data_IF_370196777800
#
_entry.id   IF_370196777800
#
_cell.length_a   1.000
_cell.length_b   1.000
_cell.length_c   1.000
_cell.angle_alpha   90.00
_cell.angle_beta   90.00
_cell.angle_gamma   90.00
#
_symmetry.space_group_name_H-M   'P 1'
#
loop_
_entity.id
_entity.type
_entity.pdbx_description
1 polymer ?
#
# COMPACT_ATOMS: atom_id res chain seq x y z
N UNK A 1 5.33 -14.56 28.12
CA UNK A 1 5.44 -15.82 27.10
C UNK A 1 4.61 -17.41 27.66
N UNK A 2 4.84 -17.19 29.21
CA UNK A 2 3.55 -18.53 29.24
C UNK A 2 1.68 -18.33 28.83
N UNK A 3 1.41 -17.85 28.63
CA UNK A 3 0.11 -16.86 28.38
C UNK A 3 -0.13 -17.10 27.01
N UNK A 4 0.50 -16.93 26.21
CA UNK A 4 1.10 -16.59 24.31
C UNK A 4 1.33 -18.03 23.67
N UNK A 5 1.74 -18.76 24.67
CA UNK A 5 2.03 -19.88 24.32
C UNK A 5 0.61 -21.41 24.54
N UNK A 6 -0.32 -20.90 25.64
CA UNK A 6 -1.19 -21.57 26.08
C UNK A 6 -2.37 -20.83 24.72
N UNK A 7 -2.71 -19.88 24.43
CA UNK A 7 -3.44 -19.35 23.05
C UNK A 7 -3.16 -19.70 22.28
N UNK A 8 -2.23 -20.08 21.50
CA UNK A 8 -1.22 -21.43 20.28
C UNK A 8 -1.56 -22.17 20.71
N UNK A 9 -1.36 -23.12 22.06
CA UNK A 9 -1.95 -24.82 22.27
C UNK A 9 -3.99 -24.83 22.24
N UNK A 10 -3.89 -23.56 22.45
CA UNK A 10 -5.63 -23.72 22.67
C UNK A 10 -6.19 -23.47 20.75
N UNK A 11 -5.48 -23.07 20.03
CA UNK A 11 -5.79 -22.48 19.16
C UNK A 11 -5.35 -23.66 17.94
N UNK A 12 -4.30 -24.56 17.87
CA UNK A 12 -3.64 -25.58 17.28
C UNK A 12 -5.03 -26.76 17.76
N UNK A 13 -4.94 -26.96 18.81
CA UNK A 13 -6.08 -27.96 19.50
C UNK A 13 -7.61 -27.89 19.00
N UNK A 14 -8.58 -26.20 18.19
CA UNK A 14 -9.32 -26.28 17.75
C UNK A 14 -9.24 -26.28 16.54
N UNK A 15 -8.27 -26.45 15.70
CA UNK A 15 -8.30 -26.30 14.22
C UNK A 15 -8.42 -25.19 13.75
N UNK A 16 -8.25 -24.35 14.31
CA UNK A 16 -8.93 -22.71 14.00
C UNK A 16 -7.52 -22.49 13.15
N UNK A 17 -7.86 -21.95 11.59
CA UNK A 17 -7.42 -21.46 10.73
C UNK A 17 -7.31 -20.31 10.76
N UNK A 18 -6.68 -19.34 10.59
CA UNK A 18 -6.52 -17.61 10.55
C UNK A 18 -5.81 -17.65 9.10
N UNK A 19 -6.57 -17.01 8.55
CA UNK A 19 -6.26 -16.54 7.21
C UNK A 19 -5.44 -15.19 7.25
N UNK A 20 -4.32 -14.55 6.45
CA UNK A 20 -3.68 -13.56 6.23
C UNK A 20 -4.57 -12.88 5.61
N UNK A 21 -5.42 -13.38 5.21
CA UNK A 21 -6.45 -12.05 4.31
C UNK A 21 -7.59 -13.18 3.71
N UNK A 22 -8.98 -12.90 4.41
CA UNK A 22 -9.80 -13.38 3.83
C UNK A 22 -11.26 -12.59 3.64
N UNK A 23 -11.36 -11.83 2.10
CA UNK A 23 -12.25 -10.85 1.34
C UNK A 23 -13.75 -11.48 1.71
N UNK A 24 -14.45 -10.45 2.41
CA UNK A 24 -15.69 -10.11 3.21
C UNK A 24 -16.56 -9.51 2.01
N UNK A 25 -17.39 -10.46 1.60
CA UNK A 25 -18.64 -10.00 0.35
C UNK A 25 -19.91 -10.17 0.79
N UNK A 26 -20.60 -9.38 1.69
CA UNK A 26 -21.88 -9.24 2.28
C UNK A 26 -22.92 -9.29 0.97
N UNK A 27 -24.41 -9.69 1.61
CA UNK A 27 -25.43 -10.30 0.51
C UNK A 27 -25.45 -8.91 0.04
N UNK A 28 -25.57 -7.40 0.91
CA UNK A 28 -26.20 -6.02 0.65
C UNK A 28 -24.96 -5.74 -0.65
N UNK A 29 -23.76 -6.30 -0.58
CA UNK A 29 -22.41 -5.78 -1.71
C UNK A 29 -23.20 -6.98 -3.26
N UNK A 30 -23.13 -8.02 -3.13
CA UNK A 30 -23.67 -9.00 -3.96
C UNK A 30 -24.98 -8.42 -4.56
N UNK A 31 -25.94 -8.00 -4.06
CA UNK A 31 -27.22 -7.18 -4.17
C UNK A 31 -27.20 -5.92 -5.41
N UNK A 32 -26.33 -4.91 -4.94
CA UNK A 32 -25.64 -3.86 -5.13
C UNK A 32 -24.95 -4.13 -7.02
N UNK A 33 -24.34 -4.99 -6.80
CA UNK A 33 -23.23 -5.71 -8.08
C UNK A 33 -24.53 -5.82 -9.42
N UNK A 34 -25.37 -7.00 -8.76
CA UNK A 34 -26.13 -7.67 -9.48
C UNK A 34 -27.18 -6.50 -10.11
N UNK A 35 -27.71 -5.93 -9.20
CA UNK A 35 -28.95 -4.78 -9.73
C UNK A 35 -28.04 -3.74 -10.49
N UNK A 36 -26.80 -3.38 -10.31
CA UNK A 36 -26.07 -2.45 -11.43
C UNK A 36 -26.06 -3.04 -12.50
N UNK A 37 -25.52 -4.48 -12.49
CA UNK A 37 -25.33 -5.38 -13.89
C UNK A 37 -26.68 -5.23 -14.60
N UNK A 38 -27.72 -5.01 -14.44
CA UNK A 38 -29.44 -5.67 -14.77
C UNK A 38 -29.89 -4.20 -15.48
N UNK A 39 -29.11 -3.20 -14.59
CA UNK A 39 -30.14 -2.17 -14.94
C UNK A 39 -29.10 -1.48 -15.97
N UNK A 40 -27.82 -1.58 -16.03
CA UNK A 40 -27.50 -0.35 -17.11
C UNK A 40 -26.24 -1.23 -18.27
N UNK A 41 -25.78 -2.51 -17.82
CA UNK A 41 -25.35 -3.77 -18.78
C UNK A 41 -23.30 -2.65 -19.20
N UNK A 42 -23.29 -1.76 -18.33
CA UNK A 42 -21.73 -0.66 -18.81
C UNK A 42 -20.92 -1.18 -17.72
N UNK A 43 -20.01 -2.31 -17.77
CA UNK A 43 -19.18 -2.67 -17.11
C UNK A 43 -17.75 -1.94 -16.84
N UNK A 44 -17.60 -0.79 -17.29
CA UNK A 44 -16.53 -0.34 -17.75
C UNK A 44 -16.43 1.18 -17.31
N UNK A 45 -17.36 1.46 -16.90
CA UNK A 45 -17.89 3.02 -16.70
C UNK A 45 -18.38 3.17 -15.62
N UNK A 46 -18.05 4.38 -15.19
CA UNK A 46 -17.68 5.50 -14.50
C UNK A 46 -18.53 6.56 -13.88
N UNK A 47 -20.12 6.30 -13.85
CA UNK A 47 -20.71 7.06 -12.69
C UNK A 47 -20.97 6.78 -11.35
N UNK A 48 -20.28 5.27 -11.32
CA UNK A 48 -20.33 4.74 -9.68
C UNK A 48 -18.79 5.23 -9.10
N UNK A 49 -18.16 4.85 -10.55
CA UNK A 49 -16.70 5.33 -10.24
C UNK A 49 -16.62 6.66 -9.91
N UNK A 50 -16.84 7.28 -10.51
CA UNK A 50 -16.80 9.03 -10.08
C UNK A 50 -17.84 9.21 -8.99
N UNK A 51 -18.70 8.36 -8.32
CA UNK A 51 -19.46 8.73 -6.97
C UNK A 51 -18.40 8.08 -5.55
N UNK A 52 -17.62 7.27 -6.41
CA UNK A 52 -16.86 6.63 -5.27
C UNK A 52 -15.42 7.72 -5.05
N UNK A 53 -15.21 7.96 -6.05
CA UNK A 53 -14.17 9.12 -6.64
C UNK A 53 -14.12 10.23 -5.04
N UNK A 54 -15.68 10.89 -5.80
CA UNK A 54 -15.75 12.33 -4.70
C UNK A 54 -16.23 11.93 -3.22
N UNK A 55 -16.87 10.70 -2.80
CA UNK A 55 -16.88 9.90 -1.41
C UNK A 55 -15.61 10.05 -1.05
N UNK A 56 -14.49 8.99 -1.57
CA UNK A 56 -13.14 9.06 -1.03
C UNK A 56 -12.61 10.40 -0.84
N UNK A 57 -12.38 11.10 -2.33
CA UNK A 57 -11.67 12.45 -1.90
C UNK A 57 -12.27 13.40 -0.57
N UNK A 58 -13.56 12.98 0.10
CA UNK A 58 -14.30 14.08 0.66
C UNK A 58 -14.03 13.16 2.66
N UNK A 59 -14.02 11.78 2.17
CA UNK A 59 -13.42 10.95 2.96
C UNK A 59 -11.95 11.55 3.84
N UNK A 60 -10.86 11.72 2.77
CA UNK A 60 -9.62 11.81 2.89
C UNK A 60 -8.89 12.84 3.01
N UNK A 61 -9.67 13.57 2.92
CA UNK A 61 -10.37 15.37 2.83
C UNK A 61 -9.07 15.73 1.61
N UNK A 62 -8.79 15.23 0.59
CA UNK A 62 -7.94 15.28 -0.74
C UNK A 62 -8.57 15.90 -1.53
N UNK A 63 -8.11 16.47 -1.91
CA UNK A 63 -8.55 17.66 -3.51
C UNK A 63 -9.47 16.78 -4.61
N UNK A 64 -8.66 15.69 -5.39
CA UNK A 64 -9.06 14.84 -6.31
C UNK A 64 -8.66 13.72 -5.34
N UNK A 65 -9.35 12.45 -6.06
CA UNK A 65 -9.02 11.01 -6.10
C UNK A 65 -9.40 10.37 -7.69
N UNK A 66 -8.70 9.59 -7.88
CA UNK A 66 -8.55 9.17 -9.06
C UNK A 66 -8.68 7.53 -9.04
N UNK A 67 -9.70 6.62 -9.45
CA UNK A 67 -9.51 5.12 -9.79
C UNK A 67 -8.62 4.68 -10.64
N UNK A 68 -7.87 3.53 -10.07
CA UNK A 68 -6.66 2.78 -10.88
C UNK A 68 -7.22 1.24 -10.79
N UNK A 69 -6.94 0.45 -11.72
CA UNK A 69 -6.88 -0.57 -11.78
C UNK A 69 -6.53 -1.63 -10.75
N UNK A 70 -5.80 -1.65 -9.92
CA UNK A 70 -4.90 -1.88 -9.00
C UNK A 70 -3.49 -0.96 -8.39
N UNK A 71 -3.01 -1.38 -7.14
CA UNK A 71 -1.90 -0.41 -6.75
C UNK A 71 -0.86 -0.41 -7.43
N UNK A 72 -0.86 -1.70 -8.15
CA UNK A 72 0.68 -1.59 -8.79
C UNK A 72 0.70 -0.51 -10.11
N UNK A 73 -0.86 0.02 -10.76
CA UNK A 73 -0.44 1.02 -11.71
C UNK A 73 -0.51 2.39 -11.06
N UNK A 74 -1.52 2.42 -9.88
CA UNK A 74 -1.36 3.46 -9.16
C UNK A 74 0.18 4.02 -8.95
N UNK A 75 0.62 3.11 -8.70
CA UNK A 75 2.42 3.49 -8.14
C UNK A 75 3.16 3.88 -9.31
N UNK A 76 2.69 3.04 -10.14
CA UNK A 76 3.66 3.34 -11.74
C UNK A 76 2.94 4.94 -12.22
N UNK A 77 1.78 4.85 -12.23
CA UNK A 77 1.68 6.50 -12.86
C UNK A 77 2.14 7.27 -11.94
N UNK A 78 1.92 7.32 -10.74
CA UNK A 78 2.59 8.14 -9.65
C UNK A 78 4.17 8.47 -10.37
N UNK A 79 4.49 7.55 -10.26
CA UNK A 79 6.11 8.06 -10.79
C UNK A 79 6.32 8.18 -11.67
N UNK A 80 5.74 7.91 -12.87
CA UNK A 80 5.40 8.22 -14.07
C UNK A 80 5.33 9.91 -14.03
N UNK A 81 4.15 10.37 -13.24
CA UNK A 81 3.91 11.61 -13.26
C UNK A 81 4.94 12.79 -12.22
N UNK A 82 5.82 12.03 -11.40
CA UNK A 82 7.30 12.86 -11.46
C UNK A 82 8.11 13.48 -11.89
N UNK A 83 7.95 12.32 -13.02
CA UNK A 83 8.80 12.84 -14.33
C UNK A 83 10.30 12.94 -14.07
N UNK A 84 11.03 11.68 -13.00
CA UNK A 84 11.97 11.70 -12.54
C UNK A 84 13.43 11.82 -13.84
N UNK A 85 14.87 12.04 -13.48
CA UNK A 85 15.61 11.58 -14.46
C UNK A 85 15.78 10.14 -14.41
N UNK A 86 16.32 9.65 -15.39
CA UNK A 86 16.69 8.18 -15.65
C UNK A 86 17.98 7.73 -14.66
N UNK A 87 17.93 7.02 -13.85
CA UNK A 87 18.86 6.50 -13.03
C UNK A 87 18.56 7.38 -11.58
N UNK A 88 17.46 7.75 -11.10
CA UNK A 88 17.34 8.34 -9.96
C UNK A 88 17.13 7.60 -9.28
N UNK A 89 17.17 7.58 -7.76
CA UNK A 89 17.57 6.33 -6.80
C UNK A 89 15.91 6.76 -5.73
N UNK A 90 14.99 5.44 -5.81
CA UNK A 90 14.14 5.22 -4.87
C UNK A 90 13.88 4.10 -4.04
N UNK A 91 14.00 4.51 -2.78
CA UNK A 91 13.98 3.76 -1.64
C UNK A 91 12.76 2.88 -1.10
N UNK A 92 12.67 1.50 -1.10
CA UNK A 92 11.71 0.65 -0.50
C UNK A 92 11.66 0.09 0.67
N UNK A 93 11.02 -0.18 1.40
CA UNK A 93 10.96 -1.31 2.39
C UNK A 93 11.13 -2.13 2.16
N UNK A 94 12.23 -3.29 2.52
CA UNK A 94 12.63 -4.99 1.67
C UNK A 94 11.62 -5.47 2.34
N UNK A 95 10.68 -5.25 3.20
CA UNK A 95 9.24 -6.32 3.71
C UNK A 95 7.85 -5.18 3.07
N UNK A 96 7.62 -5.44 2.10
CA UNK A 96 6.46 -5.12 0.89
C UNK A 96 5.77 -6.17 0.00
N UNK A 97 4.99 -5.77 -0.16
CA UNK A 97 4.26 -6.69 -1.77
C UNK A 97 5.47 -6.50 -2.78
N UNK A 98 6.01 -7.20 -3.48
CA UNK A 98 6.87 -7.20 -4.31
C UNK A 98 6.28 -5.93 -5.69
N UNK A 99 5.44 -6.01 -5.57
CA UNK A 99 4.65 -4.90 -6.49
C UNK A 99 5.26 -3.61 -6.52
N UNK A 100 5.74 -2.93 -5.20
CA UNK A 100 6.10 -1.71 -4.91
C UNK A 100 7.33 -1.46 -5.14
N UNK A 101 8.25 -3.07 -5.26
CA UNK A 101 9.91 -2.52 -5.66
C UNK A 101 9.95 -2.40 -7.13
N UNK A 102 8.82 -3.94 -7.71
CA UNK A 102 8.95 -3.67 -9.39
C UNK A 102 8.77 -2.46 -10.19
N UNK A 103 7.44 -0.99 -9.23
CA UNK A 103 7.35 -0.52 -9.81
C UNK A 103 8.67 1.01 -9.99
N UNK A 104 9.54 0.35 -9.65
CA UNK A 104 11.05 1.21 -9.66
C UNK A 104 11.71 0.56 -11.12
N UNK A 105 11.49 -0.59 -11.53
CA UNK A 105 12.04 -0.72 -12.50
C UNK A 105 11.11 -0.31 -14.02
N UNK A 106 9.76 0.08 -13.85
CA UNK A 106 8.59 0.68 -15.06
C UNK A 106 8.93 2.38 -14.80
N UNK A 107 9.58 2.76 -13.82
CA UNK A 107 9.90 3.80 -13.77
C UNK A 107 11.45 4.10 -14.13
N UNK A 108 12.42 3.12 -14.57
CA UNK A 108 13.78 3.07 -15.04
C UNK A 108 14.35 4.28 -13.97
N UNK A 109 13.79 3.54 -12.64
CA UNK A 109 14.83 4.26 -11.68
C UNK A 109 15.44 3.52 -10.50
N UNK A 110 16.71 3.36 -10.20
CA UNK A 110 17.46 3.05 -9.29
C UNK A 110 16.82 2.11 -7.94
N UNK A 111 16.63 1.08 -7.84
CA UNK A 111 15.80 0.57 -6.50
C UNK A 111 17.17 0.47 -5.66
N UNK A 112 17.18 0.46 -4.16
CA UNK A 112 17.41 0.29 -3.22
C UNK A 112 16.21 -0.10 -2.16
N UNK A 113 16.93 -0.82 -1.48
CA UNK A 113 16.05 -1.73 -0.52
C UNK A 113 16.36 -1.58 0.95
N UNK A 114 15.59 -0.50 1.85
CA UNK A 114 15.67 -0.17 2.89
C UNK A 114 14.72 -1.44 4.28
N UNK A 115 16.12 -1.56 5.44
CA UNK A 115 15.47 -2.22 5.91
C UNK A 115 13.88 -1.91 6.84
N UNK A 116 13.64 -3.41 7.95
CA UNK A 116 12.81 -2.66 8.50
C UNK A 116 13.10 -2.81 10.19
N UNK A 117 11.95 -2.15 11.03
CA UNK A 117 11.54 -2.59 12.18
C UNK A 117 11.45 -3.46 13.06
N UNK A 118 12.25 -4.25 13.34
CA UNK A 118 11.52 -5.49 14.28
C UNK A 118 10.46 -5.41 14.97
N UNK A 119 10.11 -3.66 15.63
CA UNK A 119 9.02 -3.46 16.49
C UNK A 119 7.69 -3.58 15.64
N UNK A 120 7.93 -3.41 14.75
CA UNK A 120 6.66 -2.63 13.94
C UNK A 120 6.32 -3.01 12.15
N UNK A 121 7.35 -3.71 11.94
CA UNK A 121 7.79 -4.08 10.40
C UNK A 121 7.63 -3.24 9.85
N UNK A 122 7.79 -1.54 9.88
CA UNK A 122 7.76 -0.38 9.18
C UNK A 122 8.83 -0.54 8.39
N UNK A 123 9.13 0.69 8.03
CA UNK A 123 10.93 0.97 7.31
C UNK A 123 11.60 1.64 8.41
N UNK A 124 12.45 1.15 8.66
CA UNK A 124 14.28 1.60 9.95
C UNK A 124 14.22 3.21 9.47
N UNK A 125 14.02 3.98 9.96
CA UNK A 125 14.76 5.16 10.00
C UNK A 125 16.12 5.19 9.93
N UNK A 126 16.72 4.69 10.84
CA UNK A 126 18.16 4.51 11.23
C UNK A 126 18.89 4.10 10.14
N UNK A 127 18.32 2.58 9.23
CA UNK A 127 18.90 2.46 8.06
C UNK A 127 18.48 3.54 6.53
N UNK A 128 17.34 4.12 6.93
CA UNK A 128 17.09 5.15 6.05
C UNK A 128 18.14 6.45 5.80
N UNK A 129 18.49 6.54 6.72
CA UNK A 129 19.56 7.24 6.93
C UNK A 129 20.55 7.10 6.24
N UNK A 130 21.30 6.08 6.59
CA UNK A 130 22.57 5.56 6.13
C UNK A 130 22.13 5.57 4.30
N UNK A 131 20.97 5.41 3.92
CA UNK A 131 21.24 4.99 2.41
C UNK A 131 20.63 6.14 1.39
N UNK A 132 19.66 7.04 2.40
CA UNK A 132 19.83 8.16 1.94
C UNK A 132 20.76 9.39 0.85
N UNK A 133 20.57 9.75 -0.28
CA UNK A 133 21.65 10.27 -0.96
C UNK A 133 20.87 11.29 -1.80
N UNK A 134 22.10 12.50 -2.14
CA UNK A 134 21.55 12.80 -3.58
C UNK A 134 21.01 12.74 -4.46
N UNK A 135 20.87 11.30 -5.20
CA UNK A 135 20.55 10.85 -6.05
C UNK A 135 19.01 10.02 -5.91
N UNK A 136 18.42 10.07 -4.57
CA UNK A 136 17.30 9.56 -3.59
C UNK A 136 16.46 10.40 -4.03
N UNK A 137 15.25 10.17 -4.97
CA UNK A 137 14.00 11.10 -4.99
C UNK A 137 12.57 10.32 -4.66
N UNK A 138 12.67 9.36 -4.48
CA UNK A 138 11.61 9.04 -4.03
C UNK A 138 11.57 7.96 -2.81
N UNK A 139 10.78 8.08 -1.80
CA UNK A 139 10.71 6.94 -0.53
C UNK A 139 9.49 6.27 -0.55
N UNK A 140 9.26 5.18 -0.73
CA UNK A 140 7.63 4.68 -0.30
C UNK A 140 7.87 3.36 1.04
N UNK A 141 7.14 4.02 1.59
CA UNK A 141 7.08 3.95 2.85
C UNK A 141 5.70 2.51 2.74
N UNK A 142 5.76 1.75 3.32
CA UNK A 142 5.20 0.69 3.53
C UNK A 142 4.04 0.32 5.05
N UNK A 143 2.82 0.73 5.34
CA UNK A 143 2.25 0.54 6.58
C UNK A 143 2.06 -0.93 6.32
N UNK A 144 2.94 -1.68 6.84
CA UNK A 144 2.67 -3.17 7.09
C UNK A 144 1.66 -3.41 7.92
N UNK A 145 0.40 -4.22 7.58
CA UNK A 145 -0.53 -4.39 8.15
C UNK A 145 -1.33 -3.73 9.06
N UNK A 146 -1.53 -2.49 8.48
CA UNK A 146 -2.35 -0.96 8.99
C UNK A 146 -1.36 -0.31 10.46
N UNK A 147 -0.17 -0.95 10.39
CA UNK A 147 0.77 -0.23 11.32
C UNK A 147 1.23 1.25 10.70
N UNK A 148 1.28 1.89 11.69
CA UNK A 148 1.82 3.41 11.26
C UNK A 148 3.56 3.59 11.63
N UNK A 149 3.67 2.72 12.23
CA UNK A 149 5.36 2.63 12.82
C UNK A 149 6.04 4.17 12.72
N UNK A 150 7.41 4.75 12.36
CA UNK A 150 8.01 6.14 12.88
C UNK A 150 7.49 7.06 11.35
N UNK A 151 5.78 6.46 10.82
CA UNK A 151 6.39 7.89 9.49
C UNK A 151 6.58 8.98 9.99
N UNK A 152 6.33 9.83 10.88
CA UNK A 152 6.54 11.20 11.18
C UNK A 152 8.06 11.54 11.29
N UNK A 153 9.30 10.79 11.83
CA UNK A 153 10.50 10.43 11.49
C UNK A 153 10.97 10.59 10.35
N UNK A 154 10.43 9.46 9.43
CA UNK A 154 10.67 9.03 8.32
C UNK A 154 10.38 10.37 7.14
N UNK A 155 9.08 11.35 7.14
CA UNK A 155 8.99 12.51 6.57
C UNK A 155 9.99 13.30 7.03
N UNK A 156 10.38 13.66 8.44
CA UNK A 156 11.35 14.56 8.47
C UNK A 156 12.79 14.60 7.91
N UNK A 157 13.30 13.08 7.95
CA UNK A 157 14.37 12.47 7.12
C UNK A 157 14.16 13.19 5.79
N UNK A 158 12.76 12.89 5.12
CA UNK A 158 12.82 12.79 3.58
C UNK A 158 12.92 14.52 3.62
N UNK A 159 12.77 15.44 4.26
CA UNK A 159 12.57 16.90 4.54
C UNK A 159 13.86 17.69 4.28
N UNK A 160 15.24 16.73 4.85
CA UNK A 160 16.17 17.16 4.58
C UNK A 160 17.10 17.18 3.27
#
# INVERSE_FOLDING_TARGET
MKKQNLLLKKLAKNKVVIYQIKPVIGNKVKKSVIDYIKKDNWITEHKVTEKFEKKFSKFTNSKECICFPNGTITMASILDCLNLKKNSEILVSNYTMVATANVARFARLKLNLVDISNADLCMCPQDLMKKINKNTKVVIYTQMNGRVGQIELIKKICKK
#
